data_IF_434220881854
#
_entry.id   IF_434220881854
#
_cell.length_a   1.000
_cell.length_b   1.000
_cell.length_c   1.000
_cell.angle_alpha   90.00
_cell.angle_beta   90.00
_cell.angle_gamma   90.00
#
_symmetry.space_group_name_H-M   'P 1'
#
loop_
_entity.id
_entity.type
_entity.pdbx_description
1 polymer ?
#
# COMPACT_ATOMS: atom_id res chain seq x y z
N UNK A 1 0.99 -8.49 3.09
CA UNK A 1 1.71 -7.42 2.52
C UNK A 1 1.02 -6.24 3.05
N UNK A 2 2.21 -5.22 2.98
CA UNK A 2 1.66 -3.92 3.25
C UNK A 2 1.26 -3.27 2.05
N UNK A 3 0.08 -2.33 2.30
CA UNK A 3 -0.52 -1.37 1.14
C UNK A 3 0.36 -0.30 0.88
N UNK A 4 0.32 -0.12 -0.74
CA UNK A 4 1.38 1.45 -0.91
C UNK A 4 1.21 2.57 -0.57
N UNK A 5 -0.15 2.54 -0.06
CA UNK A 5 -0.77 3.49 1.22
C UNK A 5 0.17 3.68 2.43
N UNK A 6 0.28 3.02 3.21
CA UNK A 6 1.14 2.65 4.37
C UNK A 6 2.25 2.84 4.25
N UNK A 7 2.58 2.43 2.97
CA UNK A 7 4.37 2.78 2.64
C UNK A 7 4.23 4.48 2.34
N UNK A 8 3.74 5.15 1.68
CA UNK A 8 3.16 6.68 1.66
C UNK A 8 3.46 7.11 3.06
N UNK A 9 2.77 6.83 3.89
CA UNK A 9 2.53 7.60 5.32
C UNK A 9 3.65 7.06 6.46
N UNK A 10 4.62 6.06 6.02
CA UNK A 10 5.71 5.78 7.19
C UNK A 10 6.94 6.58 6.08
N UNK A 11 6.84 7.23 5.01
CA UNK A 11 8.01 7.62 4.50
C UNK A 11 7.59 9.34 4.69
N UNK A 12 6.59 9.92 4.68
CA UNK A 12 6.00 10.94 5.16
C UNK A 12 6.37 11.77 6.39
N UNK A 13 6.05 10.06 7.19
CA UNK A 13 6.38 11.09 8.50
C UNK A 13 8.02 10.65 9.06
N UNK A 14 8.15 9.71 8.70
CA UNK A 14 10.55 9.43 8.36
C UNK A 14 10.62 11.07 7.93
N UNK A 15 10.46 11.27 6.65
CA UNK A 15 11.67 12.27 5.85
C UNK A 15 11.04 13.24 6.08
N UNK A 16 9.63 13.72 5.94
CA UNK A 16 8.80 15.46 6.52
C UNK A 16 8.86 15.43 7.53
N UNK A 17 8.46 14.90 8.61
CA UNK A 17 8.29 15.06 9.69
C UNK A 17 9.30 14.36 10.97
N UNK A 18 10.10 13.84 10.45
CA UNK A 18 11.11 13.72 11.34
C UNK A 18 11.05 12.46 12.48
N UNK A 19 9.83 11.97 12.71
CA UNK A 19 8.98 10.89 12.99
C UNK A 19 9.84 9.62 13.72
N UNK A 20 10.40 9.09 14.60
CA UNK A 20 11.18 8.36 15.12
C UNK A 20 10.60 6.89 14.76
N UNK A 21 10.71 6.15 14.26
CA UNK A 21 10.30 5.01 13.57
C UNK A 21 10.00 4.25 14.78
N UNK A 22 10.21 4.35 15.86
CA UNK A 22 9.51 3.20 16.79
C UNK A 22 7.81 3.81 17.16
N UNK A 23 7.95 5.39 16.87
CA UNK A 23 6.93 6.24 17.22
C UNK A 23 5.73 5.51 15.94
N UNK A 24 6.47 5.55 14.77
CA UNK A 24 5.58 5.11 13.55
C UNK A 24 5.05 3.44 13.84
N UNK A 25 6.08 2.84 14.25
CA UNK A 25 5.37 0.98 14.29
C UNK A 25 4.25 1.67 15.60
N UNK A 26 4.79 1.99 16.24
CA UNK A 26 3.31 1.90 17.53
C UNK A 26 2.11 2.92 17.34
N UNK A 27 1.93 4.01 16.24
CA UNK A 27 1.15 4.42 15.51
C UNK A 27 0.14 3.59 14.84
N UNK A 28 1.38 2.77 13.87
CA UNK A 28 0.03 2.07 13.05
C UNK A 28 -0.07 0.67 13.16
N UNK A 29 0.41 0.36 14.34
CA UNK A 29 0.55 -1.38 15.23
C UNK A 29 0.79 -2.60 14.68
N UNK A 30 2.13 -2.08 13.97
CA UNK A 30 2.67 -3.05 13.57
C UNK A 30 4.37 -3.62 13.91
N UNK A 31 4.82 -4.41 13.82
CA UNK A 31 6.03 -4.37 14.35
C UNK A 31 7.41 -3.45 14.10
N UNK A 32 7.86 -3.12 15.15
CA UNK A 32 9.47 -2.00 14.99
C UNK A 32 9.90 -2.84 13.68
N UNK A 33 10.53 -4.10 13.93
CA UNK A 33 11.43 -4.56 12.34
C UNK A 33 10.69 -4.32 11.18
N UNK A 34 9.42 -3.81 10.77
CA UNK A 34 8.85 -3.98 9.79
C UNK A 34 9.17 -2.38 9.31
N UNK A 35 8.84 -1.28 9.93
CA UNK A 35 9.04 -0.53 9.25
C UNK A 35 10.95 -0.15 8.71
N UNK A 36 11.99 -0.06 9.23
CA UNK A 36 13.24 0.03 8.65
C UNK A 36 13.50 -0.79 7.61
N UNK A 37 12.29 -1.93 7.81
CA UNK A 37 12.76 -3.03 6.42
C UNK A 37 12.22 -2.61 4.79
N UNK A 38 10.86 -1.95 5.39
CA UNK A 38 10.16 -0.50 4.05
C UNK A 38 11.32 -0.10 3.88
N UNK A 39 11.55 0.67 4.66
CA UNK A 39 12.50 2.15 4.68
C UNK A 39 13.38 1.69 3.64
N UNK A 40 14.22 0.59 3.55
CA UNK A 40 15.64 0.18 3.31
C UNK A 40 14.89 -0.38 1.35
N UNK A 41 13.89 -1.03 1.49
CA UNK A 41 13.23 -1.74 0.39
C UNK A 41 12.71 -0.67 -0.52
N UNK A 42 13.48 0.19 -1.15
CA UNK A 42 13.15 1.27 -1.92
C UNK A 42 12.29 0.98 -3.20
N UNK A 43 11.84 -0.39 -3.33
CA UNK A 43 12.09 -0.99 -4.72
C UNK A 43 10.55 -1.86 -4.87
N UNK A 44 9.59 -1.84 -3.63
CA UNK A 44 8.14 -2.78 -3.40
C UNK A 44 7.96 -2.29 -4.63
N UNK A 45 7.71 -3.87 -5.75
CA UNK A 45 6.46 -3.24 -6.50
C UNK A 45 4.66 -2.68 -6.11
N UNK A 46 4.51 -1.88 -6.33
CA UNK A 46 3.49 -1.45 -5.77
C UNK A 46 2.11 -2.99 -6.33
N UNK A 47 2.06 -3.90 -5.38
CA UNK A 47 0.80 -3.99 -5.16
C UNK A 47 -0.34 -3.95 -5.40
N UNK A 48 -0.90 -3.08 -6.57
CA UNK A 48 -2.25 -2.56 -6.23
C UNK A 48 -3.37 -3.83 -6.55
N UNK A 49 -4.44 -3.67 -5.38
CA UNK A 49 -5.15 -4.64 -5.35
C UNK A 49 -6.23 -4.68 -6.59
N UNK A 50 -6.27 -5.73 -7.11
CA UNK A 50 -6.81 -6.21 -8.50
C UNK A 50 -8.51 -5.26 -8.16
N UNK A 51 -8.50 -4.40 -9.55
CA UNK A 51 -9.32 -3.44 -9.77
C UNK A 51 -11.13 -3.88 -9.48
N UNK A 52 -11.79 -4.27 -8.41
CA UNK A 52 -13.12 -4.07 -8.44
C UNK A 52 -13.31 -3.24 -9.25
N UNK A 53 -13.70 -2.70 -10.62
CA UNK A 53 -14.12 -2.01 -11.38
C UNK A 53 -15.36 -3.35 -11.59
N UNK A 54 -16.66 -2.97 -11.55
CA UNK A 54 -18.09 -3.54 -11.89
C UNK A 54 -17.85 -2.81 -13.22
N UNK A 55 -17.61 -3.30 -14.46
CA UNK A 55 -17.43 -2.41 -15.57
C UNK A 55 -19.11 -2.99 -16.03
N UNK A 56 -19.68 -1.51 -16.10
CA UNK A 56 -20.86 -1.33 -16.89
C UNK A 56 -21.11 -2.55 -18.54
N UNK A 57 -20.08 -2.98 -18.60
CA UNK A 57 -19.73 -3.74 -20.20
C UNK A 57 -20.04 -5.22 -19.12
N UNK A 58 -20.02 -5.25 -18.20
CA UNK A 58 -19.67 -6.86 -17.05
C UNK A 58 -21.53 -7.19 -17.89
N UNK A 59 -22.18 -6.06 -17.39
CA UNK A 59 -23.94 -6.39 -17.86
C UNK A 59 -24.23 -6.96 -19.24
N UNK A 60 -23.21 -6.75 -20.41
CA UNK A 60 -23.59 -7.34 -21.82
C UNK A 60 -22.40 -7.68 -22.08
N UNK A 61 -21.90 -9.02 -21.11
CA UNK A 61 -20.81 -9.81 -21.42
C UNK A 61 -20.99 -11.32 -22.37
N UNK A 62 -22.18 -11.15 -22.10
CA UNK A 62 -23.08 -12.42 -22.98
C UNK A 62 -23.63 -12.44 -24.26
N UNK A 63 -23.43 -10.91 -24.69
CA UNK A 63 -24.08 -10.78 -26.29
C UNK A 63 -22.74 -10.13 -27.02
N UNK A 64 -21.43 -10.09 -26.14
CA UNK A 64 -19.95 -9.96 -27.01
C UNK A 64 -19.62 -11.59 -26.94
N UNK A 65 -20.06 -12.73 -26.68
CA UNK A 65 -19.15 -13.63 -27.03
C UNK A 65 -20.17 -14.39 -28.29
N UNK A 66 -21.24 -13.63 -28.68
CA UNK A 66 -21.29 -14.33 -30.21
C UNK A 66 -20.82 -13.87 -31.34
#
# INVERSE_FOLDING_TARGET
>A
MIDVALLGIIRRWHIRDQVPLREIARRLGISRNTVPRYLRSETIEPAYSERRSTRAIDKYAFQLSA
#
